data_IF_811247712264
#
_entry.id   IF_811247712264
#
_cell.length_a   1.000
_cell.length_b   1.000
_cell.length_c   1.000
_cell.angle_alpha   90.00
_cell.angle_beta   90.00
_cell.angle_gamma   90.00
#
_symmetry.space_group_name_H-M   'P 1'
#
loop_
_entity.id
_entity.type
_entity.pdbx_description
1 polymer ?
#
# COMPACT_ATOMS: atom_id res chain seq x y z
N UNK A 1 77.14 -34.31 -23.59
CA UNK A 1 76.94 -35.04 -22.46
C UNK A 1 76.36 -33.66 -21.45
N UNK A 2 75.09 -34.14 -20.97
CA UNK A 2 74.52 -33.14 -19.88
C UNK A 2 73.18 -32.17 -20.53
N UNK A 3 71.99 -32.45 -20.82
CA UNK A 3 71.07 -32.50 -20.02
C UNK A 3 70.16 -31.46 -19.24
N UNK A 4 69.01 -31.53 -19.10
CA UNK A 4 68.19 -30.54 -18.02
C UNK A 4 67.37 -29.48 -18.29
N UNK A 5 66.01 -29.77 -18.83
CA UNK A 5 65.27 -28.72 -17.64
C UNK A 5 64.99 -27.00 -18.41
N UNK A 6 63.41 -26.76 -17.71
CA UNK A 6 62.88 -25.70 -18.20
C UNK A 6 62.05 -25.45 -19.39
N UNK A 7 60.64 -24.87 -18.92
CA UNK A 7 59.36 -24.55 -17.81
C UNK A 7 58.41 -24.54 -18.73
N UNK A 8 57.13 -25.13 -19.08
CA UNK A 8 55.99 -24.84 -18.88
C UNK A 8 55.58 -23.65 -18.27
N UNK A 9 55.00 -22.45 -18.62
CA UNK A 9 54.12 -21.62 -18.29
C UNK A 9 52.87 -21.30 -19.38
N UNK A 10 52.50 -22.10 -19.14
CA UNK A 10 50.72 -21.30 -19.07
C UNK A 10 50.59 -20.31 -18.68
N UNK A 11 49.87 -19.25 -19.13
CA UNK A 11 49.39 -17.93 -19.38
C UNK A 11 47.79 -18.26 -18.18
N UNK A 12 48.09 -18.81 -16.97
CA UNK A 12 46.93 -18.60 -16.28
C UNK A 12 46.52 -17.17 -16.02
N UNK A 13 45.34 -16.70 -17.22
CA UNK A 13 44.79 -15.70 -16.92
C UNK A 13 43.85 -15.33 -15.10
N UNK A 14 44.37 -14.75 -14.56
CA UNK A 14 43.91 -14.91 -12.88
C UNK A 14 42.32 -13.87 -13.28
N UNK A 15 41.36 -14.74 -13.72
CA UNK A 15 39.88 -13.99 -13.30
C UNK A 15 39.33 -13.55 -12.43
N UNK A 16 40.13 -12.28 -11.99
CA UNK A 16 39.69 -11.70 -10.98
C UNK A 16 38.02 -11.62 -11.25
N UNK A 17 37.43 -12.26 -9.74
CA UNK A 17 36.02 -11.80 -9.65
C UNK A 17 35.33 -10.37 -9.77
N UNK A 18 34.59 -9.90 -9.99
CA UNK A 18 34.23 -8.59 -10.82
C UNK A 18 33.10 -8.44 -9.48
N UNK A 19 33.64 -8.26 -8.02
CA UNK A 19 32.93 -7.98 -6.82
C UNK A 19 32.48 -6.74 -7.07
N UNK A 20 31.53 -6.02 -7.95
CA UNK A 20 31.22 -4.66 -8.04
C UNK A 20 30.01 -5.15 -7.07
N UNK A 21 30.10 -5.23 -5.80
CA UNK A 21 29.34 -4.98 -4.94
C UNK A 21 28.33 -3.52 -4.40
N UNK A 22 27.05 -4.53 -5.44
CA UNK A 22 26.18 -3.66 -5.03
C UNK A 22 25.92 -3.09 -3.62
N UNK A 23 26.19 -1.65 -3.21
CA UNK A 23 25.84 -1.20 -2.28
C UNK A 23 25.64 0.24 -2.10
N UNK A 24 25.86 1.04 -3.54
CA UNK A 24 26.02 2.51 -3.95
C UNK A 24 24.18 3.05 -3.27
N UNK A 25 23.31 2.25 -3.85
CA UNK A 25 21.54 2.60 -4.02
C UNK A 25 21.54 2.96 -2.60
N UNK A 26 21.23 1.78 -1.80
CA UNK A 26 20.95 1.73 -0.14
C UNK A 26 20.84 3.30 0.55
N UNK A 27 22.58 3.52 0.51
CA UNK A 27 22.96 4.38 1.48
C UNK A 27 22.77 5.96 0.76
N UNK A 28 23.04 6.01 -0.10
CA UNK A 28 22.31 7.04 -1.05
C UNK A 28 20.55 7.57 -0.75
N UNK A 29 20.11 6.98 -0.67
CA UNK A 29 18.67 6.63 -0.53
C UNK A 29 18.38 6.96 0.97
N UNK A 30 19.46 7.04 1.49
CA UNK A 30 19.17 7.08 3.38
C UNK A 30 19.63 8.40 3.54
N UNK A 31 20.40 9.01 2.84
CA UNK A 31 21.00 10.34 3.31
C UNK A 31 20.30 11.15 2.91
N UNK A 32 19.17 10.77 1.27
CA UNK A 32 18.41 11.82 0.30
C UNK A 32 17.04 11.57 1.73
N UNK A 33 16.72 10.77 2.04
CA UNK A 33 15.49 10.57 3.21
C UNK A 33 15.74 11.61 4.52
N UNK A 34 17.24 11.74 4.77
CA UNK A 34 16.99 12.33 6.10
C UNK A 34 16.99 13.64 6.03
N UNK A 35 17.75 14.53 4.52
CA UNK A 35 17.19 15.58 3.79
C UNK A 35 15.73 16.67 3.87
N UNK A 36 15.18 15.00 3.23
CA UNK A 36 13.74 15.49 3.21
C UNK A 36 13.24 15.55 4.67
N UNK A 37 13.66 14.54 5.42
CA UNK A 37 13.30 14.72 6.83
C UNK A 37 13.31 16.17 7.20
N UNK A 38 14.71 17.02 7.36
CA UNK A 38 15.24 17.92 7.78
C UNK A 38 14.27 19.05 7.73
N UNK A 39 14.41 18.66 6.26
CA UNK A 39 13.19 20.03 5.21
C UNK A 39 12.13 20.02 5.77
N UNK A 40 11.35 18.66 5.88
CA UNK A 40 10.00 18.76 6.45
C UNK A 40 9.73 19.07 8.17
N UNK A 41 10.90 18.82 8.78
CA UNK A 41 10.99 19.17 10.28
C UNK A 41 10.87 20.73 10.31
N UNK A 42 11.64 21.08 9.57
CA UNK A 42 12.02 22.63 9.05
C UNK A 42 10.70 23.37 9.16
N UNK A 43 9.61 23.02 8.07
CA UNK A 43 8.54 23.10 7.80
C UNK A 43 7.25 22.85 8.80
N UNK A 44 7.51 22.23 9.71
CA UNK A 44 6.32 21.65 10.28
C UNK A 44 6.60 22.66 11.61
N UNK A 45 7.70 23.24 12.02
CA UNK A 45 8.07 24.15 13.23
C UNK A 45 7.65 25.39 12.86
N UNK A 46 7.24 25.80 11.35
CA UNK A 46 6.85 27.09 11.11
C UNK A 46 5.62 26.60 10.84
N UNK A 47 4.85 26.23 10.99
CA UNK A 47 3.04 25.53 11.04
C UNK A 47 2.79 25.37 9.22
N UNK A 48 3.95 25.35 8.39
CA UNK A 48 3.34 24.49 6.99
C UNK A 48 3.05 23.58 6.95
N UNK A 49 2.38 22.97 7.81
CA UNK A 49 2.24 21.36 7.77
C UNK A 49 2.29 20.75 6.80
N UNK A 50 0.64 20.99 5.55
CA UNK A 50 0.42 20.33 4.41
C UNK A 50 1.84 20.13 3.44
N UNK A 51 2.87 21.47 3.58
CA UNK A 51 4.21 21.04 3.10
C UNK A 51 5.06 20.35 3.69
N UNK A 52 5.19 20.31 4.88
CA UNK A 52 5.71 19.17 6.16
C UNK A 52 5.13 17.85 5.47
N UNK A 53 4.59 17.20 5.26
CA UNK A 53 3.61 16.37 4.70
C UNK A 53 4.33 15.87 3.61
N UNK A 54 4.16 16.55 2.64
CA UNK A 54 4.75 16.31 1.37
C UNK A 54 6.48 15.88 1.59
N UNK A 55 6.93 16.43 2.30
CA UNK A 55 8.24 16.41 1.80
C UNK A 55 8.58 14.79 3.21
N UNK A 56 8.01 14.30 3.81
CA UNK A 56 7.63 13.64 4.72
C UNK A 56 7.26 11.71 4.11
N UNK A 57 6.05 12.00 3.45
CA UNK A 57 5.96 11.30 1.93
C UNK A 57 7.23 11.28 1.28
N UNK A 58 7.56 11.97 0.72
CA UNK A 58 9.10 11.64 -0.43
C UNK A 58 9.94 11.44 1.09
N UNK A 59 10.35 11.79 1.92
CA UNK A 59 11.01 10.66 2.41
C UNK A 59 11.30 9.45 2.73
N UNK A 60 9.45 9.20 3.30
CA UNK A 60 9.70 7.61 3.34
C UNK A 60 9.60 6.95 1.65
N UNK A 61 9.05 7.83 1.09
CA UNK A 61 8.98 6.90 -0.68
C UNK A 61 10.74 7.24 -0.89
N UNK A 62 11.64 7.50 -0.62
CA UNK A 62 13.09 7.25 -0.79
C UNK A 62 13.48 6.08 0.07
N UNK A 63 12.89 6.19 1.06
CA UNK A 63 13.59 5.23 2.51
C UNK A 63 12.52 5.06 3.56
N UNK A 64 12.07 3.99 3.14
CA UNK A 64 11.12 2.98 4.15
C UNK A 64 11.98 2.86 5.54
N UNK A 65 10.60 3.72 6.49
CA UNK A 65 11.14 3.94 8.18
C UNK A 65 10.31 3.87 8.78
N UNK A 66 10.13 3.36 10.05
CA UNK A 66 9.02 3.36 11.43
C UNK A 66 9.42 4.60 11.44
N UNK A 67 10.72 5.09 11.64
CA UNK A 67 10.59 6.16 12.21
C UNK A 67 10.12 7.59 11.55
N UNK A 68 9.99 7.62 9.88
CA UNK A 68 9.46 8.60 9.23
C UNK A 68 7.55 8.45 9.03
N UNK A 69 7.04 7.20 9.35
CA UNK A 69 6.01 6.94 10.06
C UNK A 69 5.51 8.09 10.71
N UNK A 70 6.30 8.18 12.20
CA UNK A 70 5.72 9.09 13.21
C UNK A 70 5.64 10.59 12.40
N UNK A 71 6.68 11.15 12.16
CA UNK A 71 6.46 12.56 11.42
C UNK A 71 5.14 12.78 10.48
N UNK A 72 4.94 11.77 9.73
CA UNK A 72 3.67 11.32 8.99
C UNK A 72 2.65 11.84 9.85
N UNK A 73 2.55 10.81 11.02
CA UNK A 73 1.35 10.81 12.13
C UNK A 73 1.11 12.06 12.72
N UNK A 74 2.28 12.46 13.41
CA UNK A 74 2.20 13.49 14.04
C UNK A 74 1.51 15.26 13.23
N UNK A 75 1.80 14.94 11.72
CA UNK A 75 1.47 16.09 11.11
C UNK A 75 0.07 15.81 10.43
N UNK A 76 -0.32 14.61 9.89
CA UNK A 76 -1.95 14.47 10.00
C UNK A 76 -2.69 15.11 11.31
N UNK A 77 -2.05 14.92 12.53
CA UNK A 77 -2.61 15.43 13.74
C UNK A 77 -2.65 17.07 14.02
N UNK A 78 -1.74 17.45 13.75
CA UNK A 78 -1.35 19.19 13.41
C UNK A 78 -2.62 19.52 12.15
N UNK A 79 -2.28 19.00 11.42
CA UNK A 79 -3.55 19.15 10.17
C UNK A 79 -5.24 18.92 10.83
N UNK A 80 -5.35 18.03 11.81
CA UNK A 80 -6.78 17.63 12.67
C UNK A 80 -6.88 16.45 11.56
N UNK A 81 -6.48 16.01 11.02
CA UNK A 81 -6.73 14.42 10.17
C UNK A 81 -6.64 13.73 11.37
N UNK A 82 -7.27 13.29 12.33
CA UNK A 82 -6.93 12.36 13.27
C UNK A 82 -7.26 11.03 12.78
N UNK A 83 -8.20 10.95 11.68
CA UNK A 83 -8.52 9.20 11.28
C UNK A 83 -6.54 8.65 11.17
N UNK A 84 -6.41 9.49 10.29
CA UNK A 84 -4.91 9.14 9.19
C UNK A 84 -3.81 9.31 10.30
N UNK A 85 -4.35 10.16 11.03
CA UNK A 85 -2.51 10.50 12.15
C UNK A 85 -2.88 9.11 13.21
N UNK A 86 -4.22 8.61 13.16
CA UNK A 86 -4.15 7.29 14.13
C UNK A 86 -3.66 5.77 13.18
N UNK A 87 -4.35 6.02 11.59
CA UNK A 87 -3.27 4.64 11.26
C UNK A 87 -2.22 4.90 10.66
N UNK A 88 -1.25 6.14 10.91
CA UNK A 88 0.16 6.06 10.81
C UNK A 88 0.78 5.84 12.06
N UNK A 89 -0.09 5.62 13.13
CA UNK A 89 0.35 5.52 14.87
C UNK A 89 0.34 3.92 15.07
N UNK A 90 -0.64 3.67 14.32
CA UNK A 90 -0.86 2.01 14.24
C UNK A 90 0.21 1.10 13.46
N UNK A 91 0.29 1.79 12.67
CA UNK A 91 1.41 1.30 11.50
C UNK A 91 3.03 1.59 12.02
N UNK A 92 3.60 2.73 12.42
CA UNK A 92 4.37 2.20 13.16
C UNK A 92 4.19 1.79 14.68
N UNK A 93 3.72 1.10 15.51
CA UNK A 93 3.40 0.07 15.86
C UNK A 93 3.34 -1.48 15.71
N UNK A 94 3.02 -1.16 14.24
CA UNK A 94 3.07 -2.94 13.74
C UNK A 94 4.62 -3.03 13.05
N UNK A 95 5.04 -2.07 12.53
CA UNK A 95 6.82 -2.44 11.95
C UNK A 95 7.89 -1.41 12.75
N UNK A 96 7.09 -1.34 13.69
CA UNK A 96 8.61 -0.94 14.83
C UNK A 96 9.72 -1.76 15.91
N UNK A 97 10.95 -2.16 14.94
CA UNK A 97 11.76 -2.92 15.65
C UNK A 97 11.66 -2.53 17.04
N UNK A 98 11.93 -4.17 17.95
CA UNK A 98 11.41 -4.02 19.25
C UNK A 98 13.03 -3.37 19.56
N UNK A 99 12.87 -1.96 20.27
CA UNK A 99 14.19 -0.90 20.57
C UNK A 99 14.30 -1.35 21.98
N UNK A 100 15.79 -0.83 22.41
CA UNK A 100 15.88 -1.12 23.99
C UNK A 100 15.23 0.52 24.26
N UNK A 101 14.46 1.36 23.35
CA UNK A 101 14.31 2.84 24.41
C UNK A 101 12.96 2.61 23.96
N UNK A 102 11.80 2.06 25.09
CA UNK A 102 10.45 1.94 24.97
C UNK A 102 9.76 3.37 24.81
N UNK A 103 10.23 4.47 25.32
CA UNK A 103 9.63 5.74 25.43
C UNK A 103 8.98 6.02 24.54
N UNK A 104 9.51 6.13 23.17
CA UNK A 104 8.67 6.47 22.01
C UNK A 104 7.37 5.64 22.00
N UNK A 105 7.40 4.46 22.06
CA UNK A 105 6.49 3.06 21.66
C UNK A 105 4.92 3.73 23.02
N UNK A 106 5.35 4.10 24.14
CA UNK A 106 4.58 4.27 25.40
C UNK A 106 4.15 5.89 25.57
N UNK A 107 4.69 6.85 24.57
CA UNK A 107 4.44 7.58 24.10
C UNK A 107 3.36 8.12 22.98
N UNK A 108 3.29 6.82 22.01
CA UNK A 108 2.43 6.72 20.75
C UNK A 108 1.23 6.25 21.08
N UNK A 109 1.65 4.91 22.44
CA UNK A 109 0.26 4.54 23.33
C UNK A 109 -0.64 5.77 23.61
N UNK A 110 0.28 6.48 24.53
CA UNK A 110 -0.38 7.31 25.30
C UNK A 110 -1.65 8.61 24.30
N UNK A 111 -0.56 8.95 22.98
CA UNK A 111 -0.90 9.63 22.00
C UNK A 111 -2.48 9.10 21.41
N UNK A 112 -2.48 7.86 20.79
CA UNK A 112 -3.27 6.90 20.68
C UNK A 112 -4.69 6.91 21.43
N UNK A 113 -4.58 6.55 22.55
CA UNK A 113 -5.39 6.57 24.01
C UNK A 113 -6.26 7.75 23.86
N UNK A 114 -5.32 9.29 23.51
CA UNK A 114 -6.26 10.66 23.45
C UNK A 114 -7.18 10.83 22.42
N UNK A 115 -6.56 9.79 21.41
CA UNK A 115 -7.54 9.99 20.16
C UNK A 115 -8.41 9.09 19.96
N UNK A 116 -8.83 8.58 20.85
CA UNK A 116 -9.97 7.11 20.55
C UNK A 116 -10.78 7.53 20.53
N UNK A 117 -11.26 8.71 21.87
CA UNK A 117 -12.69 9.01 21.30
C UNK A 117 -13.36 9.92 20.56
N UNK A 118 -12.11 10.35 19.36
CA UNK A 118 -12.58 11.27 18.54
C UNK A 118 -12.37 10.78 17.52
N UNK A 119 -12.41 9.24 16.83
CA UNK A 119 -12.15 8.66 15.87
C UNK A 119 -13.36 6.88 16.04
N UNK A 120 -13.57 6.60 14.78
CA UNK A 120 -13.99 5.48 15.09
C UNK A 120 -13.36 4.43 14.30
N UNK A 121 -13.53 3.13 15.07
CA UNK A 121 -12.67 1.80 14.12
C UNK A 121 -13.53 1.16 13.12
N UNK A 122 -13.61 0.95 12.15
CA UNK A 122 -14.22 -0.08 10.99
C UNK A 122 -13.24 -1.41 10.75
N UNK A 123 -13.92 -2.74 10.98
CA UNK A 123 -13.49 -3.92 10.57
C UNK A 123 -14.90 -4.49 9.52
N UNK A 124 -14.02 -4.72 8.18
CA UNK A 124 -14.89 -5.03 7.51
C UNK A 124 -14.13 -6.57 7.21
N UNK A 125 -15.20 -7.59 7.79
CA UNK A 125 -14.79 -9.23 7.78
C UNK A 125 -15.67 -10.09 6.72
N UNK A 126 -14.89 -10.18 5.74
CA UNK A 126 -15.02 -11.00 4.43
C UNK A 126 -14.42 -13.05 4.59
N UNK A 127 -15.25 -13.58 4.19
CA UNK A 127 -15.04 -14.64 4.08
C UNK A 127 -13.72 -15.18 3.27
N UNK A 128 -13.98 -14.55 1.90
CA UNK A 128 -13.02 -14.65 1.13
C UNK A 128 -11.60 -14.13 1.63
N UNK A 129 -10.43 -14.67 1.58
CA UNK A 129 -9.39 -14.12 1.74
C UNK A 129 -8.81 -13.51 0.71
N UNK A 130 -7.61 -11.85 1.06
CA UNK A 130 -7.31 -11.74 -0.37
C UNK A 130 -8.19 -10.55 -1.52
N UNK A 131 -9.42 -10.46 -0.71
CA UNK A 131 -10.32 -9.36 -1.37
C UNK A 131 -10.17 -8.04 -0.54
N UNK A 132 -10.31 -7.13 -1.74
CA UNK A 132 -9.77 -5.92 -1.81
C UNK A 132 -10.81 -4.66 -1.35
N UNK A 133 -10.51 -3.84 -0.22
CA UNK A 133 -11.81 -3.42 0.62
C UNK A 133 -11.26 -1.65 0.05
N UNK A 134 -12.15 -1.14 -0.12
CA UNK A 134 -12.38 0.13 -0.17
C UNK A 134 -13.33 1.12 0.68
N UNK A 135 -12.92 2.17 1.43
CA UNK A 135 -13.78 2.81 2.62
C UNK A 135 -13.55 4.53 2.03
N UNK A 136 -14.89 4.88 1.41
CA UNK A 136 -14.71 6.69 0.85
C UNK A 136 -13.76 6.82 -0.29
N UNK A 137 -13.71 5.60 -0.85
CA UNK A 137 -13.02 6.06 -1.86
C UNK A 137 -11.41 5.72 -1.90
N UNK A 138 -11.07 5.55 -0.59
CA UNK A 138 -9.99 5.34 -0.16
C UNK A 138 -9.46 3.58 0.27
N UNK A 139 -8.10 3.58 -0.99
CA UNK A 139 -8.27 1.74 -0.47
C UNK A 139 -7.50 1.57 0.87
N UNK A 140 -7.95 0.63 1.39
CA UNK A 140 -7.50 0.40 3.08
C UNK A 140 -6.66 -1.36 3.03
N UNK A 141 -6.89 -2.17 2.11
CA UNK A 141 -6.32 -3.09 1.88
C UNK A 141 -6.80 -4.26 1.18
N UNK A 142 -6.44 -5.94 1.80
CA UNK A 142 -7.69 -6.80 1.58
C UNK A 142 -7.33 -7.75 2.75
N UNK A 143 -8.91 -8.14 3.01
CA UNK A 143 -8.87 -9.05 3.76
C UNK A 143 -8.20 -10.20 4.04
N UNK A 144 -8.17 -10.77 4.94
CA UNK A 144 -8.67 -10.31 7.02
C UNK A 144 -7.83 -8.76 6.98
N UNK A 145 -8.40 -8.00 7.48
CA UNK A 145 -7.53 -6.59 7.66
C UNK A 145 -7.91 -6.03 9.11
N UNK A 146 -6.84 -5.52 9.56
CA UNK A 146 -6.80 -4.57 10.77
C UNK A 146 -7.98 -3.69 10.90
N UNK A 147 -8.54 -3.45 12.38
CA UNK A 147 -9.35 -2.12 12.00
C UNK A 147 -9.28 -0.93 11.65
N UNK A 148 -9.63 -0.06 10.76
CA UNK A 148 -9.61 0.83 10.32
C UNK A 148 -9.85 1.97 10.85
N UNK A 149 -9.13 3.52 11.20
CA UNK A 149 -9.27 4.09 11.82
C UNK A 149 -10.09 5.13 10.53
N UNK A 150 -11.31 5.43 11.11
CA UNK A 150 -12.42 6.66 10.00
C UNK A 150 -12.89 7.95 10.99
N UNK A 151 -13.55 8.76 10.43
CA UNK A 151 -13.92 9.69 10.98
C UNK A 151 -15.39 9.21 11.72
N UNK A 152 -15.57 9.46 13.00
CA UNK A 152 -17.32 9.24 12.92
C UNK A 152 -18.00 9.54 12.20
N UNK A 153 -19.52 8.66 11.69
CA UNK A 153 -20.21 9.18 10.72
C UNK A 153 -20.40 8.24 9.85
N UNK A 154 -21.12 8.14 8.64
CA UNK A 154 -21.69 6.85 7.88
C UNK A 154 -20.62 6.98 6.90
N UNK A 155 -20.06 5.90 6.49
CA UNK A 155 -18.88 5.61 5.80
C UNK A 155 -19.49 4.36 4.59
N UNK A 156 -19.11 4.53 3.34
CA UNK A 156 -19.57 3.54 2.34
C UNK A 156 -18.09 2.94 2.13
N UNK A 157 -18.59 1.70 2.17
CA UNK A 157 -17.03 0.47 1.73
C UNK A 157 -17.83 -0.05 0.60
N UNK A 158 -16.70 -0.92 -0.32
CA UNK A 158 -16.58 -1.76 -1.22
C UNK A 158 -15.77 -2.96 -1.23
N UNK A 159 -16.17 -3.76 -1.25
CA UNK A 159 -15.54 -5.44 -1.47
C UNK A 159 -15.44 -5.83 -2.64
N UNK A 160 -14.15 -5.98 -3.50
CA UNK A 160 -14.14 -6.87 -4.23
C UNK A 160 -13.29 -7.84 -4.83
N UNK A 161 -13.14 -9.15 -5.13
CA UNK A 161 -12.08 -10.18 -5.90
C UNK A 161 -12.85 -10.67 -6.98
N UNK A 162 -11.74 -10.85 -7.72
CA UNK A 162 -11.79 -11.59 -9.25
C UNK A 162 -12.34 -12.66 -9.34
N UNK A 163 -13.47 -12.78 -9.85
CA UNK A 163 -14.14 -13.91 -9.72
C UNK A 163 -15.22 -13.78 -8.99
N UNK A 164 -15.95 -12.30 -8.79
CA UNK A 164 -17.27 -12.19 -7.48
C UNK A 164 -17.61 -10.90 -7.93
N UNK A 165 -18.95 -10.26 -7.84
CA UNK A 165 -20.17 -9.55 -7.55
C UNK A 165 -18.82 -8.47 -6.45
N UNK A 166 -18.68 -7.51 -7.23
CA UNK A 166 -18.40 -6.21 -6.42
C UNK A 166 -19.33 -6.30 -5.14
N UNK A 167 -19.50 -6.03 -4.02
CA UNK A 167 -20.22 -5.96 -3.10
C UNK A 167 -20.20 -4.52 -2.49
N UNK A 168 -21.27 -3.42 -2.32
CA UNK A 168 -21.43 -2.20 -1.56
C UNK A 168 -22.06 -2.17 -0.26
N UNK A 169 -21.81 -1.40 0.32
CA UNK A 169 -22.37 -1.40 1.79
C UNK A 169 -21.84 -0.05 2.49
N UNK A 170 -22.97 0.19 3.33
CA UNK A 170 -22.53 1.34 4.38
C UNK A 170 -23.08 1.27 5.91
N UNK A 171 -21.88 1.06 6.24
CA UNK A 171 -22.04 1.48 7.97
C UNK A 171 -21.06 2.75 8.80
N UNK A 172 -21.88 2.57 10.22
CA UNK A 172 -21.92 3.92 10.95
C UNK A 172 -20.62 3.87 11.32
N UNK A 173 -19.32 4.84 11.82
CA UNK A 173 -18.26 5.01 12.74
C UNK A 173 -19.22 5.75 13.67
N UNK A 174 -18.84 4.98 15.13
CA UNK A 174 -19.20 5.46 16.27
C UNK A 174 -17.63 5.91 17.05
N UNK A 175 -17.35 7.03 17.58
CA UNK A 175 -16.42 8.01 18.30
C UNK A 175 -15.92 6.61 19.54
N UNK A 176 -14.70 6.28 19.53
CA UNK A 176 -13.86 5.82 20.82
C UNK A 176 -14.68 4.02 20.41
N UNK A 177 -15.60 4.14 19.64
CA UNK A 177 -16.26 2.05 19.29
C UNK A 177 -15.59 1.57 17.50
N UNK A 178 -15.26 0.13 18.23
CA UNK A 178 -14.94 -0.74 17.13
C UNK A 178 -16.61 -1.24 16.13
N UNK A 179 -16.62 -0.90 15.41
CA UNK A 179 -17.71 -1.27 14.52
C UNK A 179 -17.33 -2.70 13.34
N UNK A 180 -18.22 -3.71 13.57
CA UNK A 180 -17.39 -4.60 12.39
C UNK A 180 -19.07 -4.51 11.50
N UNK A 181 -18.46 -5.01 10.39
CA UNK A 181 -19.25 -5.40 9.45
C UNK A 181 -19.00 -6.71 8.21
N UNK A 182 -20.12 -7.36 8.37
CA UNK A 182 -19.86 -8.54 7.85
C UNK A 182 -20.13 -8.97 6.42
N UNK A 183 -19.23 -9.40 5.39
CA UNK A 183 -19.70 -9.03 4.19
C UNK A 183 -19.01 -10.75 3.17
N UNK A 184 -20.33 -11.33 2.33
CA UNK A 184 -20.25 -12.05 1.64
C UNK A 184 -20.26 -12.19 0.24
N UNK A 185 -19.25 -12.41 -0.31
CA UNK A 185 -18.66 -12.13 -1.75
C UNK A 185 -19.68 -13.14 -2.85
N UNK A 186 -20.74 -12.96 -3.99
CA UNK A 186 -21.52 -13.51 -4.72
C UNK A 186 -20.67 -14.48 -5.90
N UNK A 187 -20.35 -15.51 -6.25
CA UNK A 187 -19.52 -15.66 -6.80
C UNK A 187 -20.22 -15.56 -8.55
N UNK A 188 -19.37 -14.93 -9.44
CA UNK A 188 -19.63 -14.73 -10.70
C UNK A 188 -20.23 -15.86 -11.38
N UNK A 189 -21.32 -16.24 -11.82
CA UNK A 189 -21.61 -17.29 -12.49
C UNK A 189 -20.60 -17.92 -13.51
N UNK A 190 -19.71 -18.86 -14.07
CA UNK A 190 -19.12 -19.15 -15.53
C UNK A 190 -20.13 -18.92 -16.26
N UNK A 191 -20.91 -18.60 -16.78
CA UNK A 191 -21.26 -19.14 -18.16
C UNK A 191 -20.43 -20.42 -19.08
N UNK A 192 -20.01 -21.69 -18.62
CA UNK A 192 -19.50 -22.82 -19.14
C UNK A 192 -20.72 -23.19 -19.79
N UNK A 193 -20.82 -22.41 -21.08
CA UNK A 193 -21.98 -23.30 -22.44
C UNK A 193 -21.54 -25.16 -22.67
N UNK A 194 -22.18 -25.72 -21.81
CA UNK A 194 -22.31 -27.22 -22.62
C UNK A 194 -23.98 -27.21 -23.40
N UNK A 195 -23.12 -27.08 -24.00
CA UNK A 195 -24.50 -27.66 -25.06
C UNK A 195 -24.07 -29.04 -25.99
N UNK A 196 -24.65 -29.65 -25.41
CA UNK A 196 -24.46 -31.27 -25.45
C UNK A 196 -24.47 -31.68 -27.14
N UNK A 197 -23.21 -32.17 -27.62
CA UNK A 197 -23.23 -32.44 -29.51
C UNK A 197 -24.91 -32.90 -29.55
N UNK A 198 -25.98 -31.80 -30.25
CA UNK A 198 -27.08 -32.91 -31.17
C UNK A 198 -27.00 -33.89 -31.62
N UNK A 199 -26.98 -35.47 -31.40
CA UNK A 199 -27.07 -35.66 -32.63
C UNK A 199 -27.61 -36.12 -33.30
N UNK A 200 -26.47 -35.87 -34.36
CA UNK A 200 -27.14 -35.67 -36.06
C UNK A 200 -28.14 -37.14 -36.51
N UNK A 201 -29.26 -36.95 -36.23
CA UNK A 201 -30.28 -37.83 -36.92
C UNK A 201 -30.63 -37.59 -38.31
N UNK A 202 -30.19 -38.30 -39.55
CA UNK A 202 -30.33 -37.72 -40.51
C UNK A 202 -31.53 -37.83 -41.05
N UNK A 203 -32.35 -36.90 -42.16
CA UNK A 203 -33.32 -37.18 -42.09
C UNK A 203 -32.92 -37.75 -43.92
N UNK A 204 -34.01 -39.40 -44.14
CA UNK A 204 -33.68 -39.85 -45.75
C UNK A 204 -34.45 -38.95 -46.43
N UNK A 205 -33.92 -39.03 -47.76
CA UNK A 205 -34.46 -38.78 -49.18
C UNK A 205 -35.71 -38.28 -49.31
N UNK A 206 -35.81 -37.02 -49.63
CA UNK A 206 -36.63 -36.24 -50.61
C UNK A 206 -36.73 -35.16 -51.06
N UNK A 207 -35.99 -34.78 -52.33
CA UNK A 207 -36.44 -34.43 -53.51
C UNK A 207 -36.52 -32.65 -53.56
N UNK A 208 -35.98 -32.65 -54.74
CA UNK A 208 -35.79 -31.25 -55.28
C UNK A 208 -36.99 -30.89 -55.85
N UNK A 209 -37.42 -28.95 -55.42
CA UNK A 209 -37.43 -27.51 -56.59
C UNK A 209 -37.71 -27.14 -55.73
N UNK A 210 -36.98 -25.60 -55.89
CA UNK A 210 -37.24 -24.66 -56.80
C UNK A 210 -38.31 -24.40 -56.36
N UNK A 211 -38.44 -22.67 -56.46
CA UNK A 211 -37.69 -21.38 -56.73
C UNK A 211 -37.86 -19.91 -56.41
N UNK A 212 -36.88 -18.93 -55.97
CA UNK A 212 -37.08 -17.59 -56.52
C UNK A 212 -37.45 -16.31 -55.68
N UNK A 213 -36.58 -15.56 -55.22
CA UNK A 213 -37.25 -14.21 -55.17
C UNK A 213 -37.04 -13.20 -54.17
N UNK A 214 -35.71 -12.68 -52.71
CA UNK A 214 -35.40 -11.42 -53.58
C UNK A 214 -35.93 -9.92 -52.57
N UNK A 215 -35.34 -9.64 -51.73
CA UNK A 215 -35.54 -8.04 -51.53
C UNK A 215 -35.72 -7.86 -50.22
N UNK A 216 -34.69 -6.80 -49.25
CA UNK A 216 -35.11 -5.92 -48.58
C UNK A 216 -35.02 -6.37 -46.63
N UNK A 217 -34.59 -5.74 -45.91
CA UNK A 217 -33.81 -4.31 -45.23
C UNK A 217 -33.49 -4.67 -44.45
N UNK A 218 -32.14 -3.91 -44.40
CA UNK A 218 -31.46 -3.23 -42.84
C UNK A 218 -31.89 -3.26 -41.52
N UNK A 219 -31.25 -3.63 -40.98
CA UNK A 219 -30.79 -2.87 -39.92
C UNK A 219 -31.57 -1.83 -39.16
N UNK A 220 -31.00 -1.90 -37.28
CA UNK A 220 -30.48 -1.18 -36.62
C UNK A 220 -30.37 -1.40 -35.24
N UNK A 221 -29.61 -1.48 -34.62
CA UNK A 221 -29.42 -2.04 -33.18
C UNK A 221 -29.38 -0.85 -32.99
N UNK A 222 -30.10 -0.44 -31.71
CA UNK A 222 -30.13 0.93 -30.57
C UNK A 222 -29.60 0.47 -29.40
N UNK A 223 -28.26 0.76 -29.38
CA UNK A 223 -27.73 0.81 -27.68
C UNK A 223 -27.68 2.68 -27.08
N UNK A 224 -28.62 2.41 -25.67
CA UNK A 224 -28.28 3.63 -25.10
C UNK A 224 -26.96 3.98 -24.54
N UNK A 225 -26.46 5.48 -25.41
CA UNK A 225 -25.19 6.15 -25.20
C UNK A 225 -25.21 6.75 -23.39
N UNK A 226 -24.70 6.42 -22.62
CA UNK A 226 -24.90 6.91 -21.34
C UNK A 226 -23.29 7.74 -21.66
N UNK A 227 -23.48 8.80 -21.42
CA UNK A 227 -22.78 10.32 -21.36
C UNK A 227 -21.99 10.47 -20.45
N UNK A 228 -20.95 10.17 -19.97
CA UNK A 228 -20.53 10.51 -18.24
C UNK A 228 -20.01 12.03 -18.25
N UNK A 229 -20.58 13.13 -18.26
CA UNK A 229 -20.37 14.34 -17.91
C UNK A 229 -19.79 14.23 -16.21
N UNK A 230 -18.73 14.34 -15.94
CA UNK A 230 -18.47 14.69 -14.56
C UNK A 230 -17.54 15.55 -14.79
N UNK A 231 -17.49 16.66 -14.54
CA UNK A 231 -16.21 17.24 -14.66
C UNK A 231 -14.81 17.23 -13.80
N UNK A 232 -14.05 17.41 -13.67
CA UNK A 232 -12.66 16.81 -12.72
C UNK A 232 -12.32 18.37 -11.77
N UNK A 233 -12.31 18.06 -10.60
CA UNK A 233 -12.11 18.78 -9.70
C UNK A 233 -10.70 17.98 -9.23
N UNK A 234 -9.67 18.49 -10.18
CA UNK A 234 -8.05 18.05 -9.87
C UNK A 234 -7.48 18.75 -8.91
N UNK A 235 -7.74 18.11 -7.33
CA UNK A 235 -6.84 18.61 -6.48
C UNK A 235 -6.00 17.51 -6.31
N UNK A 236 -4.41 17.60 -5.38
CA UNK A 236 -3.62 17.23 -5.57
C UNK A 236 -3.47 15.69 -4.84
N UNK A 237 -4.73 15.19 -4.34
CA UNK A 237 -4.43 13.94 -2.89
C UNK A 237 -4.37 12.72 -4.01
N UNK A 238 -4.30 12.65 -5.66
CA UNK A 238 -4.49 11.04 -6.22
C UNK A 238 -3.09 10.80 -6.63
N UNK A 239 -2.38 10.64 -5.34
CA UNK A 239 -1.01 9.72 -5.79
C UNK A 239 -0.81 9.10 -4.65
N UNK A 240 -0.29 8.00 -4.38
CA UNK A 240 1.09 7.28 -3.37
C UNK A 240 -0.28 6.38 -2.71
N UNK A 241 0.13 5.08 -2.39
CA UNK A 241 1.23 4.17 -2.65
C UNK A 241 0.75 3.06 -2.13
N UNK A 242 0.03 2.11 -2.93
CA UNK A 242 -0.33 0.91 -1.97
C UNK A 242 0.29 -0.74 -3.17
N UNK A 243 0.05 -0.29 -4.32
CA UNK A 243 0.66 -1.06 -5.61
C UNK A 243 1.85 -1.09 -5.48
N UNK A 244 2.58 -2.17 -5.06
CA UNK A 244 3.84 -3.10 -5.29
C UNK A 244 3.42 -4.64 -4.68
N UNK A 245 2.10 -5.33 -5.26
CA UNK A 245 1.86 -6.84 -4.14
C UNK A 245 0.71 -7.04 -5.26
N UNK A 246 0.46 -7.07 -6.38
CA UNK A 246 -0.65 -7.44 -7.59
C UNK A 246 -0.07 -7.22 -8.59
N UNK A 247 1.20 -8.08 -8.92
CA UNK A 247 1.19 -8.69 -10.43
C UNK A 247 3.20 -9.01 -10.36
N UNK A 248 2.99 -10.75 -10.20
CA UNK A 248 3.46 -11.66 -10.97
C UNK A 248 3.77 -12.99 -9.85
N UNK A 249 3.06 -14.22 -10.81
CA UNK A 249 3.44 -15.48 -10.42
C UNK A 249 4.61 -15.82 -11.10
N UNK A 250 5.70 -15.56 -10.26
CA UNK A 250 6.93 -16.44 -11.35
C UNK A 250 8.28 -16.45 -10.16
N UNK A 251 8.13 -17.84 -10.08
CA UNK A 251 9.62 -18.75 -9.73
C UNK A 251 10.36 -17.81 -8.51
N UNK A 252 11.04 -18.57 -7.35
CA UNK A 252 11.50 -18.19 -5.90
C UNK A 252 12.85 -17.15 -5.94
N UNK A 253 13.07 -16.55 -5.56
CA UNK A 253 14.94 -17.08 -4.70
C UNK A 253 14.21 -16.03 -3.31
N UNK A 254 14.84 -16.90 -2.18
CA UNK A 254 14.78 -16.06 -0.62
C UNK A 254 15.99 -15.41 -0.58
N UNK A 255 15.54 -14.00 -0.25
CA UNK A 255 16.26 -12.81 -0.57
C UNK A 255 16.28 -12.42 1.44
N UNK A 256 17.29 -13.24 2.26
CA UNK A 256 17.59 -13.10 3.47
C UNK A 256 18.18 -11.82 3.70
N UNK A 257 17.78 -10.21 4.31
CA UNK A 257 18.16 -9.21 4.30
C UNK A 257 18.82 -9.34 6.01
N UNK A 258 20.40 -9.81 5.75
CA UNK A 258 21.17 -9.78 7.13
C UNK A 258 20.78 -7.62 7.20
N UNK A 259 19.86 -7.40 8.04
CA UNK A 259 20.89 -6.16 8.99
C UNK A 259 21.67 -5.73 9.30
N UNK A 260 23.26 -5.39 8.99
CA UNK A 260 24.12 -5.08 9.81
C UNK A 260 23.24 -4.19 10.68
N UNK A 261 23.37 -3.77 11.86
CA UNK A 261 23.39 -2.93 12.80
C UNK A 261 24.39 -2.35 12.81
N UNK A 262 24.37 -1.09 12.36
CA UNK A 262 25.07 -0.08 12.83
C UNK A 262 24.54 0.72 13.75
N UNK A 263 25.26 0.53 14.86
CA UNK A 263 24.99 1.39 16.08
C UNK A 263 25.47 2.51 16.00
N UNK A 264 25.18 3.45 15.22
CA UNK A 264 24.95 4.84 15.71
C UNK A 264 24.14 4.96 16.22
N UNK A 265 24.50 5.76 17.37
CA UNK A 265 23.03 6.14 18.94
C UNK A 265 22.27 7.68 17.90
N UNK A 266 21.33 6.73 16.91
CA UNK A 266 20.94 8.52 16.36
C UNK A 266 19.58 9.02 17.11
N UNK A 267 19.92 10.02 17.66
CA UNK A 267 18.63 10.96 18.37
C UNK A 267 17.74 11.35 17.40
N UNK A 268 16.98 10.55 17.04
CA UNK A 268 15.33 10.27 16.54
C UNK A 268 14.91 10.81 17.45
N UNK A 269 14.23 12.09 17.58
CA UNK A 269 13.39 12.78 18.43
C UNK A 269 12.04 13.28 17.10
N UNK A 270 11.08 12.37 17.76
CA UNK A 270 10.14 12.88 16.77
C UNK A 270 9.39 14.34 16.62
N UNK A 271 8.77 14.85 15.43
CA UNK A 271 8.40 16.00 15.25
C UNK A 271 7.07 16.44 16.46
N UNK A 272 7.02 17.46 16.59
CA UNK A 272 5.46 18.10 17.10
C UNK A 272 5.74 17.82 18.59
N UNK A 273 4.52 17.58 19.38
CA UNK A 273 4.37 17.63 21.17
C UNK A 273 5.22 16.07 21.80
N UNK A 274 5.72 14.50 20.78
CA UNK A 274 6.17 13.76 21.14
C UNK A 274 8.03 13.98 20.94
N UNK A 275 8.06 15.40 20.60
CA UNK A 275 9.96 15.45 20.52
C UNK A 275 9.88 16.47 21.97
N UNK A 276 8.89 17.32 22.00
CA UNK A 276 9.00 17.87 23.42
C UNK A 276 9.30 17.50 24.70
N UNK A 277 8.23 16.72 24.73
CA UNK A 277 8.46 15.72 26.27
C UNK A 277 9.77 14.61 26.64
N UNK A 278 10.15 14.84 25.44
CA UNK A 278 11.97 14.67 25.95
C UNK A 278 12.54 15.42 26.59
N UNK A 279 12.25 16.77 26.53
CA UNK A 279 13.03 18.25 27.23
C UNK A 279 12.84 18.34 28.61
N UNK A 280 11.72 17.74 29.80
CA UNK A 280 11.61 17.93 30.86
C UNK A 280 12.70 17.40 32.03
N UNK A 281 14.00 17.19 31.13
CA UNK A 281 15.51 16.72 31.83
C UNK A 281 16.01 18.20 31.81
N UNK A 282 16.84 18.60 32.98
CA UNK A 282 16.80 19.72 33.50
C UNK A 282 17.86 20.80 32.17
N UNK A 283 17.68 21.73 31.81
CA UNK A 283 18.15 22.70 31.09
C UNK A 283 19.54 22.52 31.53
N UNK A 284 20.42 22.81 30.36
CA UNK A 284 22.09 22.63 30.20
C UNK A 284 21.91 23.91 29.62
N UNK A 285 21.93 24.95 30.14
CA UNK A 285 22.37 26.19 29.74
C UNK A 285 23.86 25.92 28.96
N UNK A 286 24.69 26.29 28.10
CA UNK A 286 26.12 26.99 27.55
C UNK A 286 26.90 26.26 28.52
N UNK A 287 28.02 25.79 28.11
CA UNK A 287 29.27 25.57 27.62
C UNK A 287 30.11 25.11 26.42
#
# INVERSE_FOLDING_TARGET
MSAALVCYLALVSSGQPNTQASSTPSKANQAQARRLVDEGNALFKRGEHEKALERFQEAYETFRSPKILLNIAETHRALRDLPRAVRFYDQFLFEHEPTKDTSVIEQVRDRLKTLEGSVGRLLIECSEDSAEVIIDDEPVGSTPMRPWAVAPGDHRFSVSKPGFETHLGRVVARAGESTSSRVRLTPLASLASVTPPIPFSPPGSASAAATDNHRADAALTTTPQYSSDVKGDDGLTSKWWFWTGAALVAVGAAVSVAIVASSGGDDFRPIGELGRSATNGPEWTEF
#
